data_IF_237935898526
#
_entry.id   IF_237935898526
#
_cell.length_a   1.000
_cell.length_b   1.000
_cell.length_c   1.000
_cell.angle_alpha   90.00
_cell.angle_beta   90.00
_cell.angle_gamma   90.00
#
_symmetry.space_group_name_H-M   'P 1'
#
loop_
_entity.id
_entity.type
_entity.pdbx_description
1 polymer ?
#
# COMPACT_ATOMS: atom_id res chain seq x y z
N UNK A 1 -7.18 -19.54 28.28
CA UNK A 1 -7.48 -18.78 27.25
C UNK A 1 -6.98 -18.04 25.94
N UNK A 2 -6.67 -18.31 24.89
CA UNK A 2 -5.88 -17.85 23.83
C UNK A 2 -6.15 -16.27 23.32
N UNK A 3 -5.57 -15.40 23.12
CA UNK A 3 -5.49 -14.01 23.27
C UNK A 3 -6.14 -13.66 21.44
N UNK A 4 -6.86 -12.52 21.35
CA UNK A 4 -7.24 -12.50 20.26
C UNK A 4 -6.53 -10.82 19.71
N UNK A 5 -6.83 -10.66 18.37
CA UNK A 5 -5.97 -9.19 18.21
C UNK A 5 -7.04 -8.19 18.45
N UNK A 6 -6.98 -7.22 19.46
CA UNK A 6 -8.28 -6.28 19.37
C UNK A 6 -7.74 -5.09 18.81
N UNK A 7 -8.70 -4.14 18.89
CA UNK A 7 -8.07 -2.28 19.47
C UNK A 7 -7.02 -2.54 19.96
N UNK A 8 -6.06 -1.63 19.97
CA UNK A 8 -4.80 -1.34 21.25
C UNK A 8 -3.95 -2.57 21.08
N UNK A 9 -4.26 -3.84 20.80
CA UNK A 9 -3.49 -4.81 21.03
C UNK A 9 -1.58 -4.51 20.44
N UNK A 10 -0.66 -4.46 21.00
CA UNK A 10 0.46 -4.78 20.34
C UNK A 10 0.67 -6.06 19.74
N UNK A 11 0.99 -6.04 18.83
CA UNK A 11 1.56 -7.47 17.92
C UNK A 11 2.31 -7.51 17.04
N UNK A 12 3.01 -9.02 17.29
CA UNK A 12 3.86 -9.13 15.61
C UNK A 12 3.20 -9.80 14.81
N UNK A 13 3.47 -9.78 13.98
CA UNK A 13 2.85 -10.39 12.51
C UNK A 13 3.54 -10.39 11.39
N UNK A 14 3.63 -11.76 10.74
CA UNK A 14 3.74 -11.36 9.24
C UNK A 14 2.63 -11.23 8.13
N UNK A 15 3.09 -10.73 6.99
CA UNK A 15 1.80 -10.59 6.07
C UNK A 15 2.76 -10.36 4.77
N UNK A 16 2.04 -11.19 4.17
CA UNK A 16 1.96 -10.10 2.33
C UNK A 16 1.06 -10.01 1.75
N UNK A 17 1.30 -9.05 0.60
CA UNK A 17 0.15 -8.56 -0.17
C UNK A 17 0.62 -8.91 -1.52
N UNK A 18 -0.51 -9.88 -2.35
CA UNK A 18 -0.60 -9.90 -3.32
C UNK A 18 -1.62 -10.14 -4.21
N UNK A 19 -1.08 -9.83 -5.94
CA UNK A 19 -2.23 -9.33 -6.72
C UNK A 19 -3.08 -10.71 -6.58
N UNK A 20 -4.01 -11.03 -7.56
CA UNK A 20 -5.32 -12.28 -7.60
C UNK A 20 -4.34 -13.82 -8.37
N UNK A 21 -2.89 -12.70 -9.42
CA UNK A 21 -2.49 -14.00 -9.91
C UNK A 21 -1.20 -14.06 -9.38
N UNK A 22 -1.00 -13.73 -8.35
CA UNK A 22 0.36 -14.37 -7.33
C UNK A 22 1.15 -13.54 -7.12
N UNK A 23 1.57 -11.89 -7.99
CA UNK A 23 2.62 -11.33 -8.07
C UNK A 23 2.23 -10.92 -6.54
N UNK A 24 3.81 -11.04 -5.97
CA UNK A 24 3.69 -10.80 -4.24
C UNK A 24 4.23 -8.85 -4.74
N UNK A 25 3.59 -8.11 -3.92
CA UNK A 25 4.09 -6.83 -3.56
C UNK A 25 4.81 -6.50 -2.77
N UNK A 26 4.18 -7.12 -1.75
CA UNK A 26 4.95 -6.67 0.18
C UNK A 26 4.94 -7.85 0.14
N UNK A 27 6.15 -7.97 1.33
CA UNK A 27 5.94 -9.45 2.27
C UNK A 27 6.73 -9.43 3.33
N UNK A 28 6.65 -9.74 4.87
CA UNK A 28 7.49 -9.74 5.40
C UNK A 28 8.19 -11.27 5.64
N UNK A 29 7.27 -12.74 5.01
CA UNK A 29 7.71 -13.59 5.47
C UNK A 29 8.90 -14.36 5.22
N UNK A 30 9.89 -13.83 4.46
CA UNK A 30 11.42 -13.73 4.07
C UNK A 30 12.19 -13.00 4.90
N UNK A 31 11.29 -12.02 5.55
CA UNK A 31 12.33 -10.85 6.34
C UNK A 31 11.79 -10.56 8.09
N UNK A 32 12.11 -9.70 8.39
CA UNK A 32 11.50 -9.99 9.74
C UNK A 32 9.99 -9.79 10.02
N UNK A 33 9.27 -10.08 11.12
CA UNK A 33 7.39 -10.01 11.16
C UNK A 33 7.62 -7.91 11.63
N UNK A 34 6.90 -7.34 11.75
CA UNK A 34 6.69 -6.20 11.73
C UNK A 34 5.87 -6.07 13.81
N UNK A 35 6.25 -5.30 14.27
CA UNK A 35 5.71 -5.19 15.59
C UNK A 35 4.82 -3.91 15.64
N UNK A 36 3.44 -3.62 15.99
CA UNK A 36 2.92 -2.44 15.70
C UNK A 36 2.02 -2.90 17.03
N UNK A 37 0.93 -1.51 16.93
CA UNK A 37 -0.26 -1.05 17.89
C UNK A 37 -1.38 -1.32 16.82
N UNK A 38 -2.42 -1.89 16.95
CA UNK A 38 -3.76 -1.79 16.59
C UNK A 38 -4.40 -0.76 16.49
N UNK A 39 -4.49 0.09 15.41
CA UNK A 39 -5.25 1.41 15.21
C UNK A 39 -4.19 2.59 15.29
N UNK A 40 -2.75 2.32 15.32
CA UNK A 40 -1.39 2.89 15.07
C UNK A 40 -1.44 4.16 13.45
N UNK A 41 -1.93 3.26 12.93
CA UNK A 41 -2.02 3.87 11.36
C UNK A 41 -0.69 3.01 10.91
N UNK A 42 -0.14 1.87 11.42
CA UNK A 42 0.96 1.36 10.50
C UNK A 42 0.49 0.59 9.22
N UNK A 43 -1.04 -0.26 9.66
CA UNK A 43 -1.83 -0.52 8.18
C UNK A 43 -3.15 0.21 8.23
N UNK A 44 -3.43 0.10 6.90
CA UNK A 44 -4.23 0.76 6.49
C UNK A 44 -5.25 0.27 7.38
N UNK A 45 -6.22 1.37 7.34
CA UNK A 45 -6.98 0.64 8.26
C UNK A 45 -8.40 -0.71 7.81
N UNK A 46 -8.77 -0.34 6.37
CA UNK A 46 -9.42 -1.44 6.13
C UNK A 46 -8.78 -2.62 5.96
N UNK A 47 -7.45 -3.32 5.72
CA UNK A 47 -7.16 -4.05 5.89
C UNK A 47 -6.64 -4.61 7.27
N UNK A 48 -6.31 -3.65 8.25
CA UNK A 48 -6.65 -3.70 9.56
C UNK A 48 -8.01 -4.50 10.64
N UNK A 49 -8.64 -4.27 9.91
CA UNK A 49 -10.30 -4.68 10.15
C UNK A 49 -10.32 -6.10 9.74
N UNK A 50 -9.08 -7.00 9.15
CA UNK A 50 -9.23 -8.13 8.69
C UNK A 50 -8.31 -8.82 10.06
N UNK A 51 -7.80 -7.86 11.09
CA UNK A 51 -6.90 -8.77 11.66
C UNK A 51 -8.01 -8.99 13.43
N UNK A 52 -8.71 -8.31 13.54
CA UNK A 52 -9.47 -8.66 14.47
C UNK A 52 -10.15 -10.29 14.91
N UNK A 53 -9.86 -10.45 16.30
CA UNK A 53 -9.91 -11.55 16.32
C UNK A 53 -9.54 -13.48 15.84
N UNK A 54 -8.45 -12.30 15.49
CA UNK A 54 -7.27 -13.46 15.03
C UNK A 54 -6.10 -14.20 16.41
N UNK A 55 -6.03 -15.18 16.13
CA UNK A 55 -5.28 -15.55 17.50
C UNK A 55 -3.82 -16.11 16.95
N UNK A 56 -2.40 -15.98 18.24
CA UNK A 56 -1.30 -16.53 17.73
C UNK A 56 -1.05 -17.65 16.91
N UNK A 57 -0.23 -17.93 16.39
CA UNK A 57 -0.13 -19.05 14.98
C UNK A 57 -0.94 -19.12 13.96
N UNK A 58 -2.39 -18.37 13.82
CA UNK A 58 -3.09 -18.63 13.08
C UNK A 58 -2.89 -17.42 11.97
N UNK A 59 -2.95 -18.53 10.69
CA UNK A 59 -3.03 -17.76 9.11
C UNK A 59 -4.22 -17.37 8.60
N UNK A 60 -3.86 -16.39 8.23
CA UNK A 60 -5.32 -16.06 7.55
C UNK A 60 -5.24 -15.59 6.14
N UNK A 61 -5.89 -16.08 5.32
CA UNK A 61 -5.58 -15.20 3.64
C UNK A 61 -6.88 -15.26 2.94
N UNK A 62 -6.59 -13.92 2.68
CA UNK A 62 -8.11 -12.83 2.09
C UNK A 62 -8.27 -12.34 1.11
N UNK A 63 -8.41 -12.39 0.03
CA UNK A 63 -8.77 -11.80 -1.53
C UNK A 63 -9.76 -10.58 -0.58
N UNK A 64 -9.35 -9.30 -1.05
CA UNK A 64 -10.08 -8.27 -1.05
C UNK A 64 -10.42 -7.12 -1.83
N UNK A 65 -11.31 -7.15 -2.34
CA UNK A 65 -11.66 -5.93 -3.65
C UNK A 65 -11.24 -4.56 -3.39
N UNK A 66 -10.93 -3.74 -4.18
CA UNK A 66 -10.08 -2.51 -4.15
C UNK A 66 -11.09 -1.56 -3.39
N UNK A 67 -11.91 -1.70 -3.55
CA UNK A 67 -13.00 -0.72 -2.64
C UNK A 67 -12.34 -1.02 -1.17
N UNK A 68 -11.79 -2.08 -0.62
CA UNK A 68 -11.94 -2.56 0.54
C UNK A 68 -9.87 -2.90 1.20
N UNK A 69 -9.10 -2.47 -0.25
CA UNK A 69 -8.13 -2.29 -0.03
C UNK A 69 -7.41 -1.11 -0.33
N UNK A 70 -6.67 -0.84 -1.65
CA UNK A 70 -6.09 0.51 -1.90
C UNK A 70 -7.22 1.16 -2.55
N UNK A 71 -8.14 1.30 -2.61
CA UNK A 71 -9.59 1.81 -3.30
C UNK A 71 -9.75 1.99 -4.67
N UNK A 72 -10.12 2.37 -5.26
CA UNK A 72 -10.58 2.41 -6.43
C UNK A 72 -10.03 3.23 -7.51
N UNK A 73 -9.68 2.49 -8.53
CA UNK A 73 -8.81 3.67 -9.32
C UNK A 73 -9.87 4.99 -10.03
N UNK A 74 -9.29 6.55 -9.73
CA UNK A 74 -9.84 7.35 -10.03
C UNK A 74 -9.16 7.52 -11.58
N UNK A 75 -9.73 7.57 -12.14
CA UNK A 75 -9.13 8.35 -13.72
C UNK A 75 -8.63 9.57 -13.83
N UNK A 76 -9.65 10.25 -13.14
CA UNK A 76 -9.14 11.47 -13.11
C UNK A 76 -8.07 12.11 -12.25
N UNK A 77 -7.35 11.27 -11.57
CA UNK A 77 -6.40 11.64 -10.62
C UNK A 77 -5.26 11.64 -11.22
N UNK A 78 -4.83 12.05 -12.18
CA UNK A 78 -3.45 13.13 -13.41
C UNK A 78 -3.05 14.12 -13.18
N UNK A 79 -1.55 14.31 -13.29
CA UNK A 79 -1.23 15.32 -13.40
C UNK A 79 0.06 15.57 -14.81
N UNK A 80 -0.12 16.18 -15.37
CA UNK A 80 0.78 16.72 -16.65
C UNK A 80 2.21 17.25 -16.11
N UNK A 81 3.15 16.98 -16.42
CA UNK A 81 4.27 17.26 -15.89
C UNK A 81 5.52 17.97 -16.88
N UNK A 82 6.50 18.75 -16.61
CA UNK A 82 7.48 19.32 -18.09
C UNK A 82 8.22 18.07 -18.44
N UNK A 83 9.17 17.63 -19.27
CA UNK A 83 10.73 16.38 -18.94
C UNK A 83 11.79 17.16 -17.81
N UNK A 84 11.72 18.48 -18.28
CA UNK A 84 12.49 19.12 -17.67
C UNK A 84 12.52 19.09 -16.51
N UNK A 85 11.75 18.76 -16.14
CA UNK A 85 11.19 18.77 -14.59
C UNK A 85 11.95 17.49 -13.96
N UNK A 86 12.14 16.23 -14.89
CA UNK A 86 13.05 15.09 -14.25
C UNK A 86 14.69 15.37 -13.85
N UNK A 87 15.10 15.23 -12.52
CA UNK A 87 16.32 15.22 -12.63
C UNK A 87 17.20 13.96 -13.32
N UNK A 88 16.74 13.16 -13.96
CA UNK A 88 16.94 12.17 -14.90
C UNK A 88 16.45 11.46 -16.01
N UNK A 89 16.27 11.97 -17.25
CA UNK A 89 15.77 11.62 -18.37
C UNK A 89 15.64 9.98 -18.50
N UNK A 90 16.23 9.17 -17.70
CA UNK A 90 16.34 7.69 -17.80
C UNK A 90 15.02 7.19 -16.76
N UNK A 91 14.73 8.27 -16.07
CA UNK A 91 13.74 7.83 -15.13
C UNK A 91 11.82 8.19 -15.99
N UNK A 92 12.13 8.62 -17.02
CA UNK A 92 10.87 8.82 -18.01
C UNK A 92 10.88 7.35 -18.57
N UNK A 93 10.15 6.62 -18.32
CA UNK A 93 9.61 5.17 -19.01
C UNK A 93 8.14 5.11 -18.29
N UNK A 94 6.89 4.39 -19.37
CA UNK A 94 5.74 4.15 -19.09
C UNK A 94 5.41 3.02 -18.44
N UNK A 95 4.51 3.17 -17.25
CA UNK A 95 4.53 2.35 -15.50
C UNK A 95 5.76 2.24 -14.81
N UNK A 96 6.74 3.65 -15.06
CA UNK A 96 7.52 3.84 -13.98
C UNK A 96 6.89 3.91 -12.87
N UNK A 97 7.05 3.57 -11.60
CA UNK A 97 6.93 4.40 -10.43
C UNK A 97 8.06 5.37 -10.01
N UNK A 98 7.58 6.77 -9.52
CA UNK A 98 8.31 7.46 -9.23
C UNK A 98 7.42 8.16 -7.67
N UNK A 99 8.64 8.73 -7.22
CA UNK A 99 8.13 10.00 -6.06
C UNK A 99 8.02 11.45 -6.54
N UNK A 100 6.98 12.26 -6.26
CA UNK A 100 6.77 13.64 -6.72
C UNK A 100 6.24 13.91 -5.70
N UNK A 101 6.60 15.71 -5.13
CA UNK A 101 6.84 16.49 -4.10
C UNK A 101 5.12 17.04 -4.60
N UNK A 102 4.19 16.97 -3.62
CA UNK A 102 2.82 17.63 -3.94
C UNK A 102 2.92 18.85 -2.26
N UNK A 103 1.28 18.89 -2.78
CA UNK A 103 1.08 19.84 -1.28
C UNK A 103 -0.10 19.40 -1.12
N UNK A 104 -0.50 19.20 0.53
CA UNK A 104 -1.49 18.81 1.00
C UNK A 104 -2.48 20.00 1.35
N UNK A 105 -3.65 20.43 2.15
CA UNK A 105 -4.71 20.87 2.27
C UNK A 105 -4.19 22.17 2.53
N UNK A 106 -2.84 21.93 3.72
CA UNK A 106 -2.46 23.27 4.58
C UNK A 106 -1.53 23.80 3.58
N UNK A 107 -0.85 23.42 2.25
CA UNK A 107 -0.05 23.53 2.14
C UNK A 107 1.36 23.33 2.51
N UNK A 108 1.41 22.27 3.18
CA UNK A 108 2.65 21.29 3.60
C UNK A 108 2.83 20.28 2.47
N UNK A 109 4.31 20.25 2.60
CA UNK A 109 5.09 19.36 0.97
C UNK A 109 4.68 18.14 1.59
N UNK A 110 4.31 17.54 0.81
CA UNK A 110 4.29 15.79 1.17
C UNK A 110 5.01 15.14 -0.20
N UNK A 111 5.16 13.92 -0.11
CA UNK A 111 5.94 13.13 -0.98
C UNK A 111 4.74 11.88 -1.83
N UNK A 112 4.60 11.81 -2.98
CA UNK A 112 3.37 10.67 -2.92
C UNK A 112 3.82 9.92 -4.49
N UNK A 113 3.81 9.03 -4.44
CA UNK A 113 3.96 7.92 -5.53
C UNK A 113 3.23 8.38 -6.74
N UNK A 114 3.76 8.31 -7.71
CA UNK A 114 3.02 8.50 -9.28
C UNK A 114 3.63 7.32 -10.39
N UNK A 115 2.65 7.24 -11.15
CA UNK A 115 2.86 6.14 -12.36
C UNK A 115 3.17 6.96 -13.91
N UNK A 116 3.78 6.46 -14.36
CA UNK A 116 4.26 7.34 -15.78
C UNK A 116 3.34 6.88 -16.32
N UNK A 117 2.09 7.55 -17.28
CA UNK A 117 1.49 6.71 -18.00
C UNK A 117 1.28 7.08 -19.22
N UNK A 118 1.68 8.43 -19.83
CA UNK A 118 1.99 8.51 -21.02
C UNK A 118 3.29 9.56 -20.96
N UNK A 119 4.00 9.77 -22.34
CA UNK A 119 4.97 10.56 -22.52
C UNK A 119 5.06 11.22 -23.88
N UNK A 120 4.58 12.46 -23.63
CA UNK A 120 4.20 13.47 -25.13
C UNK A 120 5.50 14.01 -25.22
N UNK A 121 6.14 14.65 -26.67
CA UNK A 121 6.92 15.19 -26.71
C UNK A 121 7.92 16.24 -25.77
N UNK A 122 7.31 16.95 -25.16
CA UNK A 122 8.22 17.95 -23.96
C UNK A 122 7.45 17.43 -23.12
N UNK A 123 6.38 17.22 -22.21
CA UNK A 123 5.50 16.65 -21.31
C UNK A 123 5.53 15.12 -20.86
N UNK A 124 4.83 14.70 -19.87
CA UNK A 124 4.28 13.21 -18.91
C UNK A 124 3.57 13.51 -18.40
N UNK A 125 2.51 12.61 -18.71
CA UNK A 125 1.10 12.45 -17.80
C UNK A 125 1.57 11.26 -16.62
N UNK A 126 1.24 11.77 -15.88
CA UNK A 126 1.21 11.09 -14.44
C UNK A 126 0.05 10.46 -13.54
N UNK A 127 -0.43 9.20 -13.62
CA UNK A 127 -1.30 8.50 -12.67
C UNK A 127 -0.89 9.04 -11.63
N UNK A 128 -1.54 10.06 -10.71
CA UNK A 128 -1.33 9.85 -9.09
C UNK A 128 -2.18 8.99 -8.27
N UNK A 129 -3.19 7.64 -8.73
CA UNK A 129 -3.68 6.78 -7.99
C UNK A 129 -2.26 6.05 -7.48
N UNK A 130 -3.12 5.53 -6.27
CA UNK A 130 -1.58 4.66 -5.35
C UNK A 130 -1.53 3.33 -6.56
N UNK A 131 -0.36 3.15 -6.34
CA UNK A 131 -0.19 1.79 -7.93
C UNK A 131 -0.79 0.59 -7.45
N UNK A 132 -1.27 0.31 -6.50
CA UNK A 132 -2.35 -0.80 -6.13
C UNK A 132 -4.00 -0.41 -6.26
N UNK A 133 -4.21 0.71 -6.34
CA UNK A 133 -5.33 1.15 -6.55
C UNK A 133 -6.15 0.27 -7.60
N UNK A 134 -7.62 -0.09 -7.35
CA UNK A 134 -8.26 -0.74 -8.58
C UNK A 134 -7.72 -2.23 -9.12
N UNK A 135 -6.84 -2.60 -7.71
CA UNK A 135 -6.35 -4.18 -8.03
C UNK A 135 -6.78 -4.95 -6.81
N UNK A 136 -7.47 -5.95 -7.15
CA UNK A 136 -8.20 -7.03 -5.83
C UNK A 136 -6.58 -7.10 -5.13
N UNK A 137 -6.75 -7.47 -3.68
CA UNK A 137 -5.77 -8.02 -3.42
C UNK A 137 -6.18 -9.36 -2.61
N UNK A 138 -4.55 -10.15 -2.45
CA UNK A 138 -4.62 -11.51 -1.46
C UNK A 138 -3.53 -10.82 -0.43
N UNK A 139 -4.64 -10.54 1.32
CA UNK A 139 -3.89 -10.14 2.18
C UNK A 139 -3.84 -11.35 3.33
N UNK A 140 -2.31 -11.76 2.70
CA UNK A 140 -2.07 -13.12 4.12
C UNK A 140 -1.51 -12.43 5.13
N UNK A 141 -1.98 -13.10 6.62
CA UNK A 141 -1.70 -13.08 7.84
C UNK A 141 -1.18 -14.09 8.42
N UNK A 142 0.24 -13.94 9.23
CA UNK A 142 0.73 -14.72 10.34
C UNK A 142 0.27 -14.26 11.18
N UNK A 143 -0.36 -14.52 12.69
CA UNK A 143 -0.08 -13.83 13.97
C UNK A 143 0.98 -14.61 14.68
N UNK A 144 2.55 -13.85 15.30
CA UNK A 144 3.37 -14.59 15.60
C UNK A 144 3.17 -14.35 17.39
N UNK A 145 2.87 -13.12 17.66
CA UNK A 145 2.93 -12.60 19.25
C UNK A 145 1.88 -11.59 19.41
N UNK A 146 0.78 -11.75 20.44
CA UNK A 146 -0.36 -10.93 21.04
C UNK A 146 0.40 -10.44 22.44
N UNK A 147 0.79 -9.12 22.84
CA UNK A 147 1.74 -8.42 23.72
C UNK A 147 0.24 -8.02 24.62
N UNK A 148 0.61 -7.97 25.83
CA UNK A 148 -0.25 -7.59 26.89
C UNK A 148 -0.20 -5.82 27.06
#
# INVERSE_FOLDING_TARGET
>A
MNKKVEYKSKITMHYSISNDKGLVFESTFDKKPITFVVGDGTIPQKLEATLYGLEVNKTQSLLIEPKDAFGIKDENKTKTIEKSSFPNAEMIKINNVIEIDTKDHENKKTTSLAIIKEINKETVVLDLNHPLAGIPIEFKVKIVNIYE
#
